data_IF_621657152909
#
_entry.id   IF_621657152909
#
_cell.length_a   1.000
_cell.length_b   1.000
_cell.length_c   1.000
_cell.angle_alpha   90.00
_cell.angle_beta   90.00
_cell.angle_gamma   90.00
#
_symmetry.space_group_name_H-M   'P 1'
#
loop_
_entity.id
_entity.type
_entity.pdbx_description
1 polymer ?
#
# COMPACT_ATOMS: atom_id res chain seq x y z
N UNK A 1 31.39 -4.03 2.95
CA UNK A 1 31.59 -2.36 1.89
C UNK A 1 31.08 -3.48 0.81
N UNK A 2 31.14 -4.60 0.27
CA UNK A 2 30.81 -5.45 -0.79
C UNK A 2 29.25 -5.63 -0.77
N UNK A 3 28.68 -6.29 0.42
CA UNK A 3 27.18 -6.38 0.08
C UNK A 3 26.39 -5.44 -0.29
N UNK A 4 27.27 -4.37 0.50
CA UNK A 4 26.38 -2.75 0.37
C UNK A 4 25.84 -2.58 -1.46
N UNK A 5 27.35 -2.51 -2.08
CA UNK A 5 27.15 -2.28 -3.32
C UNK A 5 26.61 -3.31 -4.20
N UNK A 6 26.76 -4.14 -3.77
CA UNK A 6 25.91 -5.51 -4.41
C UNK A 6 24.69 -5.38 -4.36
N UNK A 7 23.88 -4.67 -3.38
CA UNK A 7 22.20 -4.33 -3.28
C UNK A 7 22.12 -3.59 -4.02
N UNK A 8 22.53 -2.52 -3.84
CA UNK A 8 22.94 -1.12 -4.92
C UNK A 8 22.71 -1.08 -6.14
N UNK A 9 23.80 -2.07 -6.69
CA UNK A 9 23.89 -2.69 -8.00
C UNK A 9 23.08 -3.23 -8.54
N UNK A 10 21.65 -3.81 -7.51
CA UNK A 10 20.98 -4.94 -8.41
C UNK A 10 19.50 -3.89 -8.20
N UNK A 11 19.57 -3.07 -7.32
CA UNK A 11 18.81 -2.39 -6.96
C UNK A 11 18.46 -0.89 -8.47
N UNK A 12 19.33 -0.66 -8.82
CA UNK A 12 19.67 0.20 -9.82
C UNK A 12 19.52 -0.86 -11.63
N UNK A 13 19.94 -1.77 -11.56
CA UNK A 13 19.44 -2.89 -12.39
C UNK A 13 17.80 -3.08 -12.70
N UNK A 14 17.34 -3.35 -11.69
CA UNK A 14 16.08 -3.64 -11.32
C UNK A 14 14.64 -2.54 -11.71
N UNK A 15 15.58 -1.22 -10.97
CA UNK A 15 14.58 -0.31 -11.51
C UNK A 15 14.97 0.71 -13.16
N UNK A 16 15.92 0.44 -13.99
CA UNK A 16 16.08 0.29 -15.00
C UNK A 16 15.08 -0.97 -16.00
N UNK A 17 15.26 -1.99 -15.54
CA UNK A 17 13.84 -3.03 -16.40
C UNK A 17 12.55 -2.53 -15.84
N UNK A 18 12.01 -2.43 -14.95
CA UNK A 18 10.77 -1.76 -14.48
C UNK A 18 10.73 -0.61 -15.05
N UNK A 19 11.37 0.28 -15.38
CA UNK A 19 11.36 1.78 -16.46
C UNK A 19 10.95 1.13 -17.73
N UNK A 20 11.92 0.05 -18.23
CA UNK A 20 11.61 -0.23 -19.77
C UNK A 20 10.02 -0.74 -19.89
N UNK A 21 9.91 -1.89 -18.67
CA UNK A 21 8.63 -2.44 -19.05
C UNK A 21 7.25 -1.09 -18.98
N UNK A 22 7.73 0.07 -18.06
CA UNK A 22 6.88 0.91 -17.69
C UNK A 22 6.41 1.43 -19.23
N UNK A 23 8.04 2.33 -19.58
CA UNK A 23 7.94 2.88 -21.17
C UNK A 23 7.16 1.81 -22.53
N UNK A 24 7.22 0.14 -22.22
CA UNK A 24 6.21 -0.53 -23.41
C UNK A 24 4.93 -0.14 -22.80
N UNK A 25 4.37 -0.78 -21.36
CA UNK A 25 3.19 0.02 -20.73
C UNK A 25 3.35 0.08 -20.01
N UNK A 26 2.40 1.72 -19.91
CA UNK A 26 2.35 2.19 -19.02
C UNK A 26 1.44 2.21 -17.57
N UNK A 27 0.41 0.96 -18.07
CA UNK A 27 -0.49 0.71 -17.25
C UNK A 27 0.14 -0.75 -16.74
N UNK A 28 1.12 -1.30 -16.66
CA UNK A 28 1.46 -2.49 -15.73
C UNK A 28 1.60 -1.84 -14.59
N UNK A 29 0.62 -2.47 -13.64
CA UNK A 29 0.45 -2.03 -12.33
C UNK A 29 1.27 -2.87 -11.31
N UNK A 30 1.54 -4.39 -12.22
CA UNK A 30 3.00 -4.64 -11.24
C UNK A 30 4.46 -4.12 -11.24
N UNK A 31 4.51 -3.46 -12.30
CA UNK A 31 5.96 -2.79 -12.35
C UNK A 31 5.86 -1.60 -11.38
N UNK A 32 5.10 -0.74 -11.21
CA UNK A 32 4.71 0.20 -10.67
C UNK A 32 4.85 -0.38 -8.70
N UNK A 33 4.01 -1.25 -8.85
CA UNK A 33 4.32 -2.30 -7.06
C UNK A 33 5.98 -2.29 -7.30
N UNK A 34 6.36 -3.22 -7.56
CA UNK A 34 7.98 -3.55 -7.42
C UNK A 34 8.66 -2.43 -7.47
N UNK A 35 8.07 -0.96 -8.32
CA UNK A 35 9.42 0.16 -7.97
C UNK A 35 9.13 0.56 -6.55
N UNK A 36 7.62 0.56 -6.04
CA UNK A 36 7.33 0.87 -5.20
C UNK A 36 8.32 0.38 -3.68
N UNK A 37 8.07 -1.04 -3.78
CA UNK A 37 8.99 -1.80 -2.69
C UNK A 37 10.02 -1.62 -3.04
N UNK A 38 11.12 -1.44 -4.48
CA UNK A 38 12.63 -1.22 -4.39
C UNK A 38 12.85 0.51 -3.89
N UNK A 39 11.67 0.92 -3.87
CA UNK A 39 12.06 2.29 -3.03
C UNK A 39 11.65 2.39 -1.93
N UNK A 40 10.82 1.54 -1.11
CA UNK A 40 10.85 1.65 0.45
C UNK A 40 11.78 1.03 0.85
N UNK A 41 12.71 -0.32 0.22
CA UNK A 41 14.23 -0.40 1.08
C UNK A 41 15.06 0.35 0.67
N UNK A 42 15.03 1.54 -0.17
CA UNK A 42 15.82 2.52 -0.14
C UNK A 42 15.94 3.28 0.62
N UNK A 43 14.68 3.72 1.78
CA UNK A 43 14.06 4.28 2.09
C UNK A 43 13.57 5.85 1.51
N UNK A 44 13.54 5.56 0.36
CA UNK A 44 13.06 6.50 -0.62
C UNK A 44 11.24 6.85 -0.36
N UNK A 45 10.97 6.99 0.34
CA UNK A 45 9.59 6.55 1.07
C UNK A 45 8.77 7.85 -0.10
N UNK A 46 8.76 8.94 -0.24
CA UNK A 46 7.96 9.20 -1.31
C UNK A 46 8.08 8.66 -2.55
N UNK A 47 8.86 8.05 -3.33
CA UNK A 47 8.90 7.48 -4.34
C UNK A 47 8.35 6.32 -4.57
N UNK A 48 8.40 5.28 -3.41
CA UNK A 48 7.81 3.98 -2.81
C UNK A 48 5.87 4.91 -3.15
N UNK A 49 5.76 5.76 -2.11
CA UNK A 49 4.39 6.16 -2.24
C UNK A 49 3.39 6.27 -3.39
N UNK A 50 4.56 7.41 -4.42
CA UNK A 50 3.85 7.62 -5.98
C UNK A 50 3.25 6.26 -6.64
N UNK A 51 4.46 5.48 -6.48
CA UNK A 51 4.68 4.22 -6.86
C UNK A 51 3.31 3.70 -6.50
N UNK A 52 3.41 2.98 -5.49
CA UNK A 52 2.29 2.29 -5.08
C UNK A 52 0.67 2.98 -5.10
N UNK A 53 0.38 4.21 -5.50
CA UNK A 53 -0.93 5.03 -5.63
C UNK A 53 -0.80 4.74 -7.19
N UNK A 54 0.16 4.76 -7.94
CA UNK A 54 0.06 4.52 -9.29
C UNK A 54 -0.15 2.97 -9.65
N UNK A 55 0.15 2.26 -8.91
CA UNK A 55 -0.24 0.45 -8.92
C UNK A 55 -1.95 0.60 -8.36
N UNK A 56 -2.34 1.10 -7.64
CA UNK A 56 -3.51 1.15 -6.87
C UNK A 56 -4.70 1.57 -7.80
N UNK A 57 -4.46 2.86 -8.99
CA UNK A 57 -5.02 3.58 -9.59
C UNK A 57 -5.18 2.28 -10.86
N UNK A 58 -3.93 1.87 -10.80
CA UNK A 58 -4.33 0.57 -12.41
C UNK A 58 -4.13 -0.61 -12.23
N UNK A 59 -4.96 -0.98 -10.83
CA UNK A 59 -5.72 -2.52 -10.58
C UNK A 59 -6.41 -1.90 -10.31
N UNK A 60 -7.77 -1.17 -10.72
CA UNK A 60 -8.77 -1.55 -10.46
C UNK A 60 -9.46 -2.59 -11.20
N UNK A 61 -10.30 -3.41 -10.39
CA UNK A 61 -10.69 -4.87 -10.68
C UNK A 61 -9.58 -5.81 -10.30
N UNK A 62 -8.64 -5.35 -10.42
CA UNK A 62 -7.23 -6.30 -9.73
C UNK A 62 -7.29 -6.00 -8.28
N UNK A 63 -7.92 -6.61 -7.21
CA UNK A 63 -7.92 -6.54 -6.04
C UNK A 63 -6.75 -6.89 -5.46
N UNK A 64 -5.81 -8.08 -6.06
CA UNK A 64 -4.56 -8.27 -5.27
C UNK A 64 -2.94 -7.03 -5.20
N UNK A 65 -3.13 -6.24 -6.30
CA UNK A 65 -2.28 -5.38 -6.71
C UNK A 65 -2.57 -4.06 -5.71
N UNK A 66 -4.10 -4.11 -5.40
CA UNK A 66 -4.35 -2.95 -4.56
C UNK A 66 -3.95 -3.50 -3.23
N UNK A 67 -4.89 -4.49 -3.13
CA UNK A 67 -4.76 -4.78 -1.59
C UNK A 67 -2.87 -4.43 -0.87
N UNK A 68 -2.36 -5.02 -1.54
CA UNK A 68 -0.51 -5.46 -1.22
C UNK A 68 0.30 -3.80 -1.28
N UNK A 69 0.03 -2.99 -2.22
CA UNK A 69 0.50 -1.69 -2.36
C UNK A 69 -0.55 -0.97 -1.08
N UNK A 70 -2.16 -0.57 -0.75
CA UNK A 70 -2.22 -0.48 0.54
C UNK A 70 -1.44 -0.77 1.69
N UNK A 71 -1.66 -2.12 1.78
CA UNK A 71 -0.67 -2.18 2.82
C UNK A 71 1.03 -1.92 3.03
N UNK A 72 1.58 -2.11 2.09
CA UNK A 72 2.69 -1.13 1.51
C UNK A 72 2.97 0.30 2.52
N UNK A 73 1.63 0.99 1.49
CA UNK A 73 1.41 2.35 1.95
C UNK A 73 0.94 2.39 3.66
N UNK A 74 0.07 1.59 4.20
CA UNK A 74 0.06 1.79 5.22
C UNK A 74 1.25 1.77 6.42
N UNK A 75 1.86 0.72 5.85
CA UNK A 75 3.79 0.48 6.77
C UNK A 75 4.16 2.08 6.50
N UNK A 76 4.59 2.47 5.62
CA UNK A 76 5.17 3.51 4.68
C UNK A 76 5.19 4.49 6.00
N UNK A 77 3.95 4.82 5.70
CA UNK A 77 3.15 6.40 6.15
C UNK A 77 3.32 6.73 7.86
N UNK A 78 2.91 5.42 8.33
CA UNK A 78 3.66 4.56 9.65
C UNK A 78 4.66 5.47 10.01
N UNK A 79 6.02 4.75 9.05
CA UNK A 79 7.10 4.79 9.70
C UNK A 79 7.73 6.46 9.53
N UNK A 80 6.79 6.92 8.07
CA UNK A 80 7.51 8.57 9.14
C UNK A 80 6.27 9.69 9.44
N UNK A 81 5.99 8.93 10.65
CA UNK A 81 5.37 9.26 11.45
C UNK A 81 3.53 9.64 11.49
N UNK A 82 2.48 9.16 10.46
CA UNK A 82 1.40 9.56 10.07
C UNK A 82 0.59 8.72 10.33
N UNK A 83 0.72 8.23 11.40
CA UNK A 83 -0.23 6.90 12.47
C UNK A 83 -2.24 6.86 11.55
N UNK A 84 -2.07 8.46 11.80
CA UNK A 84 -3.52 8.33 11.25
C UNK A 84 -4.05 7.83 9.62
N UNK A 85 -3.24 8.21 8.62
CA UNK A 85 -3.23 7.65 7.32
C UNK A 85 -2.78 6.71 7.29
N UNK A 86 -2.19 6.10 8.03
CA UNK A 86 -1.45 4.71 8.11
C UNK A 86 -2.69 3.34 8.47
N UNK A 87 -3.48 3.48 9.42
CA UNK A 87 -4.59 3.39 9.76
C UNK A 87 -5.22 2.82 9.12
N UNK A 88 -5.58 3.72 7.84
CA UNK A 88 -6.91 4.05 7.07
C UNK A 88 -5.79 3.06 6.09
N UNK A 89 -4.90 3.30 5.53
CA UNK A 89 -4.56 2.53 4.18
C UNK A 89 -4.49 0.87 5.14
N UNK A 90 -3.71 0.65 5.86
CA UNK A 90 -4.40 -0.42 6.41
C UNK A 90 -5.89 -1.60 6.13
N UNK A 91 -6.37 -0.46 6.65
CA UNK A 91 -7.83 -0.96 6.51
C UNK A 91 -8.24 -1.18 5.34
N UNK A 92 -8.19 -0.24 4.40
CA UNK A 92 -8.50 -0.49 2.63
C UNK A 92 -7.97 -1.69 1.95
N UNK A 93 -6.67 -2.52 2.94
CA UNK A 93 -5.56 -3.35 2.25
C UNK A 93 -6.80 -4.82 2.50
N UNK A 94 -7.45 -4.76 4.05
CA UNK A 94 -8.03 -5.97 4.82
C UNK A 94 -9.56 -5.64 4.04
N UNK A 95 -10.20 -4.76 3.72
CA UNK A 95 -11.74 -4.80 3.15
C UNK A 95 -11.74 -5.14 1.49
N UNK A 96 -10.18 -5.44 0.76
CA UNK A 96 -10.14 -5.82 -0.59
C UNK A 96 -10.72 -7.81 -0.15
N UNK A 97 -10.63 -8.30 0.73
CA UNK A 97 -10.17 -9.94 0.78
C UNK A 97 -11.47 -10.45 1.95
N UNK A 98 -11.53 -9.86 3.23
CA UNK A 98 -12.57 -10.32 3.75
C UNK A 98 -13.30 -9.16 4.62
N UNK A 99 -14.66 -9.34 4.37
CA UNK A 99 -15.56 -8.39 4.90
C UNK A 99 -15.42 -8.72 6.66
N UNK A 100 -15.05 -10.54 7.11
CA UNK A 100 -15.10 -10.46 8.34
C UNK A 100 -13.95 -9.83 9.47
N UNK A 101 -12.84 -10.09 8.92
CA UNK A 101 -11.70 -9.19 9.12
C UNK A 101 -11.81 -7.68 9.51
N UNK A 102 -12.72 -6.90 8.97
CA UNK A 102 -13.48 -5.36 8.67
C UNK A 102 -14.07 -5.49 10.00
N UNK A 103 -15.43 -6.98 10.17
CA UNK A 103 -16.33 -6.85 11.30
C UNK A 103 -15.37 -6.38 12.40
N UNK A 104 -14.46 -7.17 12.85
CA UNK A 104 -13.68 -7.56 14.11
C UNK A 104 -13.02 -6.62 14.05
N UNK A 105 -12.70 -5.54 13.03
CA UNK A 105 -11.78 -4.46 13.34
C UNK A 105 -12.77 -3.31 13.76
N UNK A 106 -14.16 -3.34 13.26
CA UNK A 106 -15.03 -2.41 13.86
C UNK A 106 -15.28 -2.67 15.25
N UNK A 107 -15.52 -4.18 15.95
CA UNK A 107 -16.11 -4.35 16.84
C UNK A 107 -14.89 -4.04 17.97
N UNK A 108 -13.83 -4.34 17.58
CA UNK A 108 -12.79 -3.80 18.44
C UNK A 108 -12.49 -2.11 18.82
N UNK A 109 -12.60 -1.51 17.72
CA UNK A 109 -12.19 0.00 17.52
C UNK A 109 -13.60 0.65 18.44
N UNK A 110 -14.92 0.28 18.10
CA UNK A 110 -15.60 0.68 19.17
C UNK A 110 -15.29 0.37 20.26
N UNK A 111 -14.86 -0.58 20.98
CA UNK A 111 -14.59 -1.39 22.39
C UNK A 111 -13.39 -0.28 22.86
N UNK A 112 -12.77 -0.05 21.59
CA UNK A 112 -11.37 0.47 22.40
C UNK A 112 -11.32 2.11 22.10
N UNK A 113 -12.51 2.46 21.75
CA UNK A 113 -12.59 3.90 21.34
C UNK A 113 -11.89 4.49 20.76
N UNK A 114 -11.05 3.89 19.58
CA UNK A 114 -10.23 4.04 18.43
C UNK A 114 -11.05 5.18 17.57
N UNK A 115 -10.92 6.38 17.38
CA UNK A 115 -11.39 7.51 16.60
C UNK A 115 -11.24 7.50 15.47
N UNK A 116 -9.53 6.98 15.20
CA UNK A 116 -9.68 6.69 13.65
C UNK A 116 -10.18 5.61 13.43
N UNK A 117 -10.56 4.86 13.32
CA UNK A 117 -11.02 3.67 12.67
C UNK A 117 -12.74 4.02 12.63
N UNK A 118 -13.06 4.11 13.73
CA UNK A 118 -14.59 5.08 13.83
C UNK A 118 -15.05 6.29 12.92
N UNK A 119 -13.84 6.92 12.49
CA UNK A 119 -14.32 8.10 11.31
C UNK A 119 -14.07 7.58 10.20
N UNK A 120 -13.16 6.49 10.32
CA UNK A 120 -13.03 5.89 8.76
C UNK A 120 -14.11 5.14 8.26
N UNK A 121 -14.58 4.51 9.19
CA UNK A 121 -15.92 3.32 9.05
C UNK A 121 -17.18 4.13 8.94
N UNK A 122 -17.31 5.34 9.56
CA UNK A 122 -18.17 6.24 9.20
C UNK A 122 -18.58 7.09 7.66
N UNK A 123 -17.42 7.15 7.40
CA UNK A 123 -17.10 8.25 5.80
C UNK A 123 -16.98 7.03 4.68
N UNK A 124 -17.01 5.78 5.24
CA UNK A 124 -16.40 4.76 4.06
C UNK A 124 -18.12 3.93 3.33
N UNK A 125 -19.19 4.55 4.22
CA UNK A 125 -20.27 4.72 3.49
C UNK A 125 -20.97 2.60 4.04
N UNK A 126 -19.88 2.30 4.90
CA UNK A 126 -19.97 0.54 4.76
C UNK A 126 -21.54 0.28 5.26
N UNK A 127 -22.49 0.19 4.67
CA UNK A 127 -24.27 -0.09 5.11
C UNK A 127 -23.39 -2.10 5.41
N UNK A 128 -22.96 -2.25 6.61
CA UNK A 128 -23.38 -4.00 6.15
C UNK A 128 -24.76 -4.33 6.36
N UNK A 129 -25.44 -5.28 5.23
CA UNK A 129 -26.64 -5.65 5.42
C UNK A 129 -26.39 -6.92 6.27
N UNK A 130 -27.22 -6.75 7.08
CA UNK A 130 -27.82 -7.93 7.85
C UNK A 130 -27.71 -9.20 7.41
#
# INVERSE_FOLDING_TARGET
>A
MAAILIEKGIYNEAISDLNNVIKINNNNAGAYYNLGVIYSYQEKYQLAIDNFNRCINLSEGNNYFQKISYYNLGIIVGIMGNNEEAVSNLIKAYEIEDNMILKTIKEEAEIYNNKVVIDYLAKSNIRINY
#
